data_IF_165035495772
#
_entry.id   IF_165035495772
#
_cell.length_a   1.000
_cell.length_b   1.000
_cell.length_c   1.000
_cell.angle_alpha   90.00
_cell.angle_beta   90.00
_cell.angle_gamma   90.00
#
_symmetry.space_group_name_H-M   'P 1'
#
loop_
_entity.id
_entity.type
_entity.pdbx_description
1 polymer ?
#
# COMPACT_ATOMS: atom_id res chain seq x y z
N UNK A 1 19.69 20.83 3.32
CA UNK A 1 18.44 21.04 3.99
C UNK A 1 17.87 19.81 4.43
N UNK A 2 18.06 20.44 5.75
CA UNK A 2 16.68 19.14 6.70
C UNK A 2 15.37 19.18 6.59
N UNK A 3 15.10 18.34 5.53
CA UNK A 3 13.38 18.53 5.96
C UNK A 3 12.57 17.47 6.97
N UNK A 4 12.82 18.68 7.95
CA UNK A 4 11.85 18.24 8.94
C UNK A 4 10.24 18.82 9.11
N UNK A 5 9.82 17.57 8.81
CA UNK A 5 8.31 17.58 8.72
C UNK A 5 8.02 16.51 10.13
N UNK A 6 6.85 17.35 10.99
CA UNK A 6 6.61 16.01 11.51
C UNK A 6 5.11 14.79 10.80
N UNK A 7 5.03 14.39 11.60
CA UNK A 7 4.51 13.11 10.85
C UNK A 7 2.58 13.44 10.66
N UNK A 8 2.41 13.96 11.53
CA UNK A 8 0.81 14.90 10.90
C UNK A 8 1.43 16.06 10.34
N UNK A 9 2.14 16.76 9.99
CA UNK A 9 2.47 17.80 8.86
C UNK A 9 2.47 16.46 7.11
N UNK A 10 3.40 15.54 7.69
CA UNK A 10 3.39 14.37 6.27
C UNK A 10 2.18 13.67 6.14
N UNK A 11 1.33 13.38 7.48
CA UNK A 11 0.25 12.57 7.11
C UNK A 11 -0.55 13.76 6.40
N UNK A 12 -1.44 15.13 6.69
CA UNK A 12 -1.95 16.10 6.18
C UNK A 12 -1.29 16.24 4.50
N UNK A 13 -0.42 16.45 4.36
CA UNK A 13 0.86 16.76 3.28
C UNK A 13 -0.17 15.57 2.07
N UNK A 14 0.07 14.18 2.68
CA UNK A 14 -0.70 12.75 1.76
C UNK A 14 -1.62 13.05 0.93
N UNK A 15 -2.74 13.79 2.40
CA UNK A 15 -4.13 13.41 2.20
C UNK A 15 -4.10 14.87 1.18
N UNK A 16 -3.83 16.06 1.04
CA UNK A 16 -4.14 17.40 0.69
C UNK A 16 -3.66 16.93 -1.22
N UNK A 17 -2.58 16.05 -0.84
CA UNK A 17 -2.05 15.41 -2.27
C UNK A 17 -3.00 14.31 -3.52
N UNK A 18 -4.05 13.92 -2.51
CA UNK A 18 -4.54 12.76 -2.70
C UNK A 18 -3.88 11.49 -2.72
N UNK A 19 -3.33 11.23 -2.23
CA UNK A 19 -1.96 10.07 -2.04
C UNK A 19 -2.57 9.04 -1.00
N UNK A 20 -3.62 9.66 -0.29
CA UNK A 20 -4.17 9.09 1.06
C UNK A 20 -5.14 9.79 0.77
N UNK A 21 -5.89 9.15 1.79
CA UNK A 21 -7.41 10.12 2.29
C UNK A 21 -8.57 9.26 1.26
N UNK A 22 -9.40 10.02 0.73
CA UNK A 22 -10.86 9.83 -0.46
C UNK A 22 -9.82 9.46 -1.45
N UNK A 23 -9.33 8.35 -2.20
CA UNK A 23 -8.77 8.34 -3.59
C UNK A 23 -9.47 7.97 -4.63
N UNK A 24 -8.99 8.21 -5.76
CA UNK A 24 -9.63 7.50 -6.93
C UNK A 24 -9.93 6.30 -7.54
N UNK A 25 -9.88 5.45 -6.41
CA UNK A 25 -10.22 3.97 -6.47
C UNK A 25 -11.49 3.52 -6.09
N UNK A 26 -12.18 3.02 -6.74
CA UNK A 26 -13.96 3.21 -6.72
C UNK A 26 -14.07 1.43 -5.59
N UNK A 27 -14.81 1.69 -4.89
CA UNK A 27 -14.64 0.71 -3.73
C UNK A 27 -15.21 -0.44 -4.34
N UNK A 28 -16.54 -0.42 -5.06
CA UNK A 28 -16.71 -1.82 -5.74
C UNK A 28 -15.34 -1.84 -6.29
N UNK A 29 -14.47 -1.91 -6.99
CA UNK A 29 -13.18 -2.31 -7.63
C UNK A 29 -12.48 -3.37 -6.21
N UNK A 30 -12.08 -2.45 -5.01
CA UNK A 30 -11.78 -3.16 -3.86
C UNK A 30 -12.29 -4.21 -3.24
N UNK A 31 -13.64 -4.34 -3.69
CA UNK A 31 -14.58 -5.72 -2.76
C UNK A 31 -14.83 -6.73 -3.99
N UNK A 32 -14.49 -6.23 -5.05
CA UNK A 32 -14.45 -7.43 -6.33
C UNK A 32 -13.05 -8.10 -6.45
N UNK A 33 -11.97 -7.07 -5.94
CA UNK A 33 -10.71 -7.53 -6.13
C UNK A 33 -10.37 -8.66 -4.76
N UNK A 34 -10.89 -8.23 -3.79
CA UNK A 34 -11.06 -9.02 -2.97
C UNK A 34 -11.59 -10.86 -2.97
N UNK A 35 -13.08 -10.55 -3.67
CA UNK A 35 -13.20 -11.83 -4.44
C UNK A 35 -12.65 -12.53 -5.42
N UNK A 36 -12.38 -11.57 -6.26
CA UNK A 36 -11.02 -11.93 -7.30
C UNK A 36 -9.79 -13.16 -6.50
N UNK A 37 -9.02 -12.39 -5.56
CA UNK A 37 -8.00 -12.94 -5.21
C UNK A 37 -8.58 -14.28 -4.77
N UNK A 38 -9.87 -14.44 -4.07
CA UNK A 38 -10.36 -15.66 -3.29
C UNK A 38 -11.14 -16.80 -4.23
N UNK A 39 -10.82 -16.20 -5.49
CA UNK A 39 -11.53 -17.45 -6.88
C UNK A 39 -9.90 -17.55 -7.51
N UNK A 40 -8.84 -17.37 -7.24
CA UNK A 40 -7.46 -17.72 -7.62
C UNK A 40 -7.59 -16.72 -9.20
N UNK A 41 -7.83 -15.45 -8.58
CA UNK A 41 -7.10 -14.82 -10.31
C UNK A 41 -5.81 -14.58 -10.37
N UNK A 42 -5.25 -15.04 -11.09
CA UNK A 42 -3.81 -15.06 -11.47
C UNK A 42 -3.52 -13.86 -11.36
N UNK A 43 -4.16 -12.54 -11.89
CA UNK A 43 -3.73 -11.06 -12.01
C UNK A 43 -3.71 -10.70 -10.47
N UNK A 44 -4.57 -11.41 -9.69
CA UNK A 44 -4.62 -10.57 -8.10
C UNK A 44 -3.74 -11.55 -6.98
N UNK A 45 -3.21 -12.91 -7.53
CA UNK A 45 -2.57 -13.65 -6.58
C UNK A 45 -1.10 -12.87 -6.53
N UNK A 46 -0.80 -12.81 -7.71
CA UNK A 46 0.49 -12.26 -8.25
C UNK A 46 1.91 -13.70 -7.59
N UNK A 47 2.03 -14.70 -7.96
CA UNK A 47 2.22 -16.09 -7.83
C UNK A 47 2.56 -16.16 -6.37
N UNK A 48 1.95 -15.54 -5.31
CA UNK A 48 2.40 -16.05 -3.48
C UNK A 48 1.61 -17.18 -3.36
N UNK A 49 2.17 -18.34 -2.42
CA UNK A 49 1.25 -19.42 -1.98
C UNK A 49 1.39 -18.75 -0.69
N UNK A 50 -0.15 -19.46 -0.94
CA UNK A 50 -0.74 -19.10 0.84
C UNK A 50 -0.34 -20.14 1.71
N UNK A 51 0.06 -19.14 3.24
CA UNK A 51 0.31 -19.65 4.31
C UNK A 51 -0.49 -20.40 4.82
N UNK A 52 -1.95 -20.22 4.65
CA UNK A 52 -3.11 -20.14 5.51
C UNK A 52 -4.05 -19.85 4.39
N UNK A 53 -5.57 -20.49 5.12
CA UNK A 53 -6.94 -20.71 4.73
C UNK A 53 -6.98 -18.97 4.94
N UNK A 54 -7.38 -18.35 3.34
CA UNK A 54 -8.31 -17.20 3.46
C UNK A 54 -9.60 -17.11 3.14
N UNK A 55 -10.85 -16.24 3.61
CA UNK A 55 -11.79 -16.00 3.64
C UNK A 55 -11.91 -14.21 3.24
N UNK A 56 -13.38 -14.11 2.63
CA UNK A 56 -13.57 -12.56 2.64
C UNK A 56 -13.27 -12.11 3.92
N UNK A 57 -13.93 -11.62 5.02
CA UNK A 57 -13.54 -11.16 6.23
C UNK A 57 -12.14 -11.53 6.46
N UNK A 58 -10.94 -11.60 6.48
CA UNK A 58 -9.82 -12.05 6.75
C UNK A 58 -9.23 -11.04 6.23
N UNK A 59 -9.09 -10.97 4.43
CA UNK A 59 -8.53 -10.38 3.49
C UNK A 59 -9.07 -8.77 4.20
N UNK A 60 -10.57 -8.74 4.03
CA UNK A 60 -11.22 -7.32 3.94
C UNK A 60 -10.44 -7.07 4.88
N UNK A 61 -10.37 -7.41 6.54
CA UNK A 61 -9.59 -7.06 7.65
C UNK A 61 -8.26 -6.91 7.68
N UNK A 62 -7.56 -7.41 6.45
CA UNK A 62 -6.21 -6.74 5.94
C UNK A 62 -5.88 -5.14 5.67
N UNK A 63 -6.57 -5.58 4.47
CA UNK A 63 -7.18 -4.26 3.55
C UNK A 63 -7.41 -2.96 4.55
N UNK A 64 -8.17 -3.42 5.69
CA UNK A 64 -8.44 -2.03 6.35
C UNK A 64 -7.87 -1.65 7.49
N UNK A 65 -6.78 -2.93 7.89
CA UNK A 65 -5.62 -2.35 8.98
C UNK A 65 -4.17 -2.25 8.01
N UNK A 66 -4.19 -2.38 6.99
CA UNK A 66 -2.64 -2.55 6.62
C UNK A 66 -3.04 -1.10 5.24
N UNK A 67 -4.12 -1.09 4.52
CA UNK A 67 -4.26 0.17 3.77
C UNK A 67 -5.23 0.78 3.91
N UNK A 68 -5.75 0.99 5.23
CA UNK A 68 -6.54 1.74 5.79
C UNK A 68 -7.65 2.09 4.55
N UNK A 69 -8.28 0.93 4.23
CA UNK A 69 -9.84 0.81 3.29
C UNK A 69 -10.93 1.20 4.39
N UNK A 70 -12.18 1.80 3.75
CA UNK A 70 -13.22 2.08 4.83
C UNK A 70 -13.80 0.53 5.17
N UNK A 71 -13.47 0.87 6.48
CA UNK A 71 -14.28 -0.50 7.52
C UNK A 71 -15.59 -0.43 7.51
N UNK A 72 -16.60 0.64 6.93
CA UNK A 72 -17.89 0.72 6.81
C UNK A 72 -18.30 -0.41 5.45
N UNK A 73 -18.81 -1.83 6.47
CA UNK A 73 -18.87 -2.67 5.17
C UNK A 73 -20.50 -2.46 4.45
N UNK A 74 -21.40 -1.55 4.85
CA UNK A 74 -22.25 -1.07 3.99
C UNK A 74 -21.84 -0.09 2.80
N UNK A 75 -20.91 0.78 2.97
CA UNK A 75 -20.12 1.66 2.29
C UNK A 75 -19.70 0.51 0.82
N UNK A 76 -20.55 0.18 -0.48
CA UNK A 76 -20.38 -0.76 -1.03
C UNK A 76 -19.73 -0.10 -2.99
N UNK A 77 -19.94 1.15 -3.23
CA UNK A 77 -19.87 2.11 -4.10
C UNK A 77 -19.67 3.41 -3.92
N UNK A 78 -18.56 3.95 -4.98
CA UNK A 78 -18.42 5.10 -4.56
C UNK A 78 -16.69 5.34 -4.20
N UNK A 79 -15.72 6.60 -3.63
CA UNK A 79 -14.44 6.58 -3.07
C UNK A 79 -14.56 5.44 -2.38
N UNK A 80 -13.64 4.78 -2.07
CA UNK A 80 -12.73 4.19 -1.28
C UNK A 80 -11.87 4.98 -0.62
N UNK A 81 -11.00 4.51 0.87
CA UNK A 81 -9.86 5.79 1.27
C UNK A 81 -8.54 4.56 1.42
N UNK A 82 -7.53 5.24 1.48
CA UNK A 82 -6.15 4.97 1.94
C UNK A 82 -5.97 5.86 2.92
N UNK A 83 -5.29 4.97 3.86
CA UNK A 83 -4.96 5.67 5.60
C UNK A 83 -3.41 6.55 5.47
N UNK A 84 -3.06 7.56 5.66
CA UNK A 84 -2.15 8.29 5.90
C UNK A 84 -1.10 7.51 7.16
N UNK A 85 -1.67 7.34 7.88
CA UNK A 85 -1.15 6.56 9.07
C UNK A 85 -0.70 5.02 8.72
N UNK A 86 -1.46 4.18 7.89
CA UNK A 86 -1.18 3.35 7.21
C UNK A 86 0.18 3.36 6.30
N UNK A 87 -0.19 4.12 5.68
CA UNK A 87 1.33 4.37 4.67
C UNK A 87 2.80 5.29 4.94
N UNK A 88 2.79 5.76 5.78
CA UNK A 88 3.93 6.46 6.64
C UNK A 88 4.53 5.02 7.34
N UNK A 89 3.32 4.38 8.17
CA UNK A 89 4.11 3.14 8.75
C UNK A 89 4.77 2.31 7.69
N UNK A 90 4.16 2.11 6.79
CA UNK A 90 4.55 1.48 5.82
C UNK A 90 5.89 2.20 5.22
N UNK A 91 6.13 3.13 5.05
CA UNK A 91 7.31 3.76 4.53
C UNK A 91 8.54 3.78 5.82
N UNK A 92 7.90 4.08 7.03
CA UNK A 92 9.11 3.79 7.77
C UNK A 92 9.50 2.20 7.88
N UNK A 93 8.62 1.25 7.97
CA UNK A 93 9.10 -0.17 8.18
C UNK A 93 10.06 -0.59 6.36
N UNK A 94 9.71 0.36 5.46
CA UNK A 94 10.93 0.25 4.02
C UNK A 94 12.37 0.97 4.50
N UNK A 95 12.00 1.59 5.15
CA UNK A 95 13.15 2.64 5.13
C UNK A 95 13.97 1.91 6.24
N UNK A 96 13.51 1.01 7.44
CA UNK A 96 14.20 0.45 7.87
C UNK A 96 14.69 -1.09 7.56
N UNK A 97 14.10 -1.82 6.79
CA UNK A 97 14.53 -3.01 5.63
C UNK A 97 15.38 -2.37 4.83
N UNK A 98 15.35 -1.58 4.01
CA UNK A 98 15.88 -0.78 3.20
C UNK A 98 17.73 -0.70 3.69
N UNK A 99 17.68 0.49 4.82
CA UNK A 99 18.33 0.82 5.41
C UNK A 99 19.39 -0.23 6.14
N UNK A 100 18.98 -1.77 6.80
CA UNK A 100 19.43 -2.73 7.05
C UNK A 100 20.12 -3.66 5.84
N UNK A 101 19.34 -3.51 4.98
CA UNK A 101 20.28 -4.33 3.11
C UNK A 101 21.24 -3.43 3.00
N UNK A 102 21.10 -1.77 3.00
CA UNK A 102 22.65 -1.19 2.84
C UNK A 102 23.39 -1.65 3.48
N UNK A 103 23.42 -1.45 4.89
CA UNK A 103 24.55 -1.51 6.05
C UNK A 103 25.17 -3.33 5.61
N UNK A 104 24.19 -3.82 5.71
CA UNK A 104 24.82 -5.60 5.27
C UNK A 104 25.49 -5.94 3.88
N UNK A 105 25.60 -5.12 3.24
CA UNK A 105 26.20 -4.63 1.79
C UNK A 105 25.16 -6.04 0.54
N UNK A 106 24.08 -6.18 1.03
CA UNK A 106 23.40 -7.04 0.56
C UNK A 106 23.05 -6.45 -1.25
N UNK A 107 22.75 -7.32 -1.86
CA UNK A 107 22.12 -6.81 -3.14
C UNK A 107 20.94 -6.24 -3.21
N UNK A 108 20.83 -5.12 -3.73
CA UNK A 108 19.25 -4.79 -4.15
C UNK A 108 18.50 -4.96 -5.43
N UNK A 109 17.78 -5.22 -5.26
CA UNK A 109 16.87 -4.89 -6.28
C UNK A 109 15.62 -4.42 -6.98
N UNK A 110 15.28 -3.25 -7.80
CA UNK A 110 14.30 -2.61 -7.76
C UNK A 110 13.66 -2.39 -8.94
N UNK A 111 12.51 -3.42 -9.14
CA UNK A 111 11.59 -3.80 -9.73
C UNK A 111 9.81 -2.59 -9.71
N UNK A 112 9.88 -2.42 -10.80
CA UNK A 112 8.59 -1.46 -10.69
C UNK A 112 7.56 -2.20 -11.51
N UNK A 113 5.89 -1.96 -12.21
CA UNK A 113 5.00 -1.96 -12.88
C UNK A 113 4.92 -0.38 -13.34
N UNK A 114 4.88 0.47 -12.90
CA UNK A 114 4.65 2.09 -12.97
C UNK A 114 6.16 2.59 -12.93
N UNK A 115 6.63 2.69 -14.32
CA UNK A 115 8.21 3.11 -14.32
C UNK A 115 7.97 5.03 -14.32
N UNK A 116 7.12 5.25 -14.99
CA UNK A 116 6.56 6.66 -14.74
C UNK A 116 6.52 7.57 -13.54
N UNK A 117 6.35 6.43 -12.31
CA UNK A 117 6.16 7.67 -11.11
C UNK A 117 7.60 6.99 -10.60
N UNK A 118 7.66 5.43 -10.30
CA UNK A 118 8.69 4.90 -9.37
C UNK A 118 10.31 5.23 -9.96
N UNK A 119 10.40 5.09 -11.46
CA UNK A 119 11.50 4.99 -12.22
C UNK A 119 12.33 6.29 -11.08
N UNK A 120 12.22 7.89 -11.39
CA UNK A 120 12.90 8.39 -10.38
C UNK A 120 13.79 8.66 -9.41
N UNK A 121 12.51 7.69 -7.83
CA UNK A 121 13.08 7.43 -6.90
C UNK A 121 13.62 6.15 -6.55
N UNK A 122 13.81 5.39 -7.25
CA UNK A 122 14.51 4.30 -7.25
C UNK A 122 15.84 4.40 -8.15
N UNK A 123 16.01 5.48 -9.15
CA UNK A 123 17.37 5.97 -9.47
C UNK A 123 17.99 6.89 -8.29
N UNK A 124 17.63 7.57 -7.62
CA UNK A 124 17.88 8.10 -5.96
C UNK A 124 18.26 7.31 -5.24
N UNK A 125 17.63 6.38 -5.02
CA UNK A 125 18.03 5.09 -3.72
C UNK A 125 19.22 4.33 -4.15
N UNK A 126 19.24 3.58 -5.78
CA UNK A 126 20.30 3.22 -6.70
C UNK A 126 21.89 3.58 -6.31
#
# INVERSE_FOLDING_TARGET
>A
MSFSMSRDEFAAYLDAARITGEVATPRENNLDHIQGFLDGNEHLEFGVQWTRDWDYDSVFEVMVRRAGLNPDRSHTHGQDTIGAEQCISALEEYARIFGDAVRSGSRILFATGHPAGLFPIYAVLA
#
